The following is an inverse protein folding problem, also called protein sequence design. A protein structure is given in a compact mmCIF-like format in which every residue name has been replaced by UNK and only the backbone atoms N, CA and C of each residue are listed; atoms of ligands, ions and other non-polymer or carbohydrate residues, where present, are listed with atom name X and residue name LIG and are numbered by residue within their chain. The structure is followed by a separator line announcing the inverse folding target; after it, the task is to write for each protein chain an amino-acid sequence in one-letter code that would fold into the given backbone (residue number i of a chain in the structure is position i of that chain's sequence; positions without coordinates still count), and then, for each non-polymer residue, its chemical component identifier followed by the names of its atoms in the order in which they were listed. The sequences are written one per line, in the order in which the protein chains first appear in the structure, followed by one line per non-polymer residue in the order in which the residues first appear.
data_IF_253436060604
#
_entry.id   IF_253436060604
#
_cell.length_a   1.000
_cell.length_b   1.000
_cell.length_c   1.000
_cell.angle_alpha   90.00
_cell.angle_beta   90.00
_cell.angle_gamma   90.00
#
_symmetry.space_group_name_H-M   'P 1'
#
loop_
_entity.id
_entity.type
_entity.pdbx_description
1 polymer ?
#
# COMPACT_ATOMS: atom_id res chain seq x y z
N UNK A 1 5.75 -15.61 5.38
CA UNK A 1 6.14 -14.29 5.70
C UNK A 1 5.04 -14.21 6.65
N UNK A 2 5.60 -13.72 7.84
CA UNK A 2 4.65 -13.49 8.61
C UNK A 2 4.00 -12.22 8.51
N UNK A 3 2.81 -11.72 8.64
CA UNK A 3 1.85 -9.70 8.40
C UNK A 3 3.29 -8.82 8.87
N UNK A 4 3.94 -9.01 10.27
CA UNK A 4 4.59 -8.15 10.70
C UNK A 4 6.00 -7.63 9.61
N UNK A 5 6.50 -8.64 9.07
CA UNK A 5 7.82 -9.01 8.29
C UNK A 5 6.84 -8.34 6.91
N UNK A 6 5.83 -8.39 6.40
CA UNK A 6 5.25 -7.94 5.29
C UNK A 6 5.03 -6.06 5.23
N UNK A 7 5.04 -6.19 6.74
CA UNK A 7 4.57 -4.73 6.94
C UNK A 7 6.07 -3.72 6.93
N UNK A 8 6.92 -4.40 8.09
CA UNK A 8 8.10 -3.81 7.84
C UNK A 8 8.65 -4.48 6.29
N UNK A 9 8.40 -4.81 5.56
CA UNK A 9 8.89 -4.67 3.72
C UNK A 9 8.34 -3.30 3.23
N UNK A 10 6.81 -3.22 3.70
CA UNK A 10 6.03 -2.44 2.65
C UNK A 10 7.18 -0.66 3.53
N UNK A 11 7.14 -0.35 4.87
CA UNK A 11 7.98 0.72 5.25
C UNK A 11 9.56 0.48 4.40
N UNK A 12 10.10 -0.62 4.25
CA UNK A 12 11.43 -0.14 3.53
C UNK A 12 11.16 -0.12 1.95
N UNK A 13 10.70 -0.55 1.81
CA UNK A 13 10.41 0.01 0.22
C UNK A 13 10.06 1.91 0.00
N UNK A 14 8.87 2.11 0.72
CA UNK A 14 8.35 3.17 1.11
C UNK A 14 9.52 4.20 1.13
N UNK A 15 10.48 3.71 2.13
CA UNK A 15 11.77 4.79 2.77
C UNK A 15 12.53 4.80 1.78
N UNK A 16 12.78 4.21 0.70
CA UNK A 16 13.88 4.28 -0.32
C UNK A 16 12.98 5.33 -1.11
N UNK A 17 11.91 5.50 -1.52
CA UNK A 17 11.46 6.53 -2.69
C UNK A 17 11.03 7.70 -1.76
N UNK A 18 11.07 8.02 -0.13
CA UNK A 18 11.10 8.86 0.38
C UNK A 18 12.54 9.80 0.81
N UNK A 19 13.54 8.71 0.45
CA UNK A 19 14.78 9.13 0.56
C UNK A 19 15.21 9.72 -0.84
N UNK A 20 14.70 9.26 -2.00
CA UNK A 20 14.79 9.81 -2.83
C UNK A 20 14.22 11.52 -3.41
N UNK A 21 13.27 11.33 -2.35
CA UNK A 21 12.52 12.54 -2.70
C UNK A 21 11.17 12.26 -3.51
N UNK A 22 10.70 11.35 -3.79
CA UNK A 22 9.35 11.08 -4.84
C UNK A 22 8.25 10.74 -3.89
N UNK A 23 8.43 10.69 -2.90
CA UNK A 23 7.54 10.35 -2.06
C UNK A 23 7.38 11.29 -0.53
N UNK A 24 6.62 12.54 -0.30
CA UNK A 24 6.44 13.81 0.62
C UNK A 24 6.17 13.35 2.01
N UNK A 25 5.14 11.99 1.68
CA UNK A 25 4.25 11.80 3.07
C UNK A 25 3.68 10.25 2.89
N UNK A 26 3.50 9.72 3.37
CA UNK A 26 2.65 8.37 3.58
C UNK A 26 1.94 8.21 4.37
N UNK A 27 1.03 7.67 4.69
CA UNK A 27 0.16 6.55 6.05
C UNK A 27 -0.72 4.93 5.80
N UNK A 28 -0.36 4.65 6.61
CA UNK A 28 -1.00 2.78 5.70
C UNK A 28 -1.38 2.29 7.54
N UNK A 29 -2.32 1.21 7.32
CA UNK A 29 -2.80 0.87 8.47
C UNK A 29 -2.84 -0.86 8.31
N UNK A 30 -2.77 -2.22 9.05
CA UNK A 30 -2.62 -3.08 9.42
C UNK A 30 -3.90 -3.77 10.24
N UNK A 31 -5.09 -4.32 10.03
CA UNK A 31 -5.76 -4.79 10.42
C UNK A 31 -5.58 -6.80 10.15
N UNK A 32 -5.06 -7.07 11.15
CA UNK A 32 -4.20 -8.16 11.48
C UNK A 32 -5.79 -9.19 11.63
N UNK A 33 -5.77 -10.10 11.26
CA UNK A 33 -6.77 -11.08 11.52
C UNK A 33 -6.04 -12.58 11.95
N UNK A 34 -5.09 -12.91 11.71
CA UNK A 34 -3.97 -13.35 11.93
C UNK A 34 -2.38 -12.93 12.18
N UNK A 35 -1.70 -14.05 12.35
CA UNK A 35 -0.33 -13.05 12.41
C UNK A 35 0.10 -13.87 10.56
N UNK A 36 -0.56 -14.01 9.73
CA UNK A 36 -0.71 -14.54 8.35
C UNK A 36 -1.53 -13.73 7.54
N UNK A 37 -2.42 -13.32 8.12
CA UNK A 37 -3.91 -12.95 7.49
C UNK A 37 -4.24 -11.49 8.08
N UNK A 38 -4.80 -10.26 6.62
CA UNK A 38 -4.93 -9.16 7.25
C UNK A 38 -4.78 -8.40 6.01
N UNK A 39 -5.68 -7.20 6.66
CA UNK A 39 -6.04 -6.32 5.79
C UNK A 39 -4.88 -4.99 5.21
N UNK A 40 -4.53 -4.65 4.86
CA UNK A 40 -3.85 -3.55 4.99
C UNK A 40 -3.91 -2.35 3.34
N UNK A 41 -3.97 -0.68 3.98
CA UNK A 41 -4.88 -0.19 3.57
C UNK A 41 -3.90 1.31 3.62
N UNK A 42 -3.70 2.15 2.81
CA UNK A 42 -3.17 2.96 2.71
C UNK A 42 -2.71 4.34 1.90
N UNK A 43 -2.21 5.75 1.87
CA UNK A 43 -2.27 6.31 0.66
C UNK A 43 -0.18 6.63 1.18
N UNK A 44 -0.07 7.10 -0.69
CA UNK A 44 1.52 7.50 -0.43
C UNK A 44 0.85 9.37 -1.19
N UNK A 45 1.65 10.20 -0.88
CA UNK A 45 1.56 11.64 -1.92
C UNK A 45 3.30 11.43 -2.42
N UNK A 46 3.04 11.88 -3.40
CA UNK A 46 4.23 11.96 -4.36
C UNK A 46 4.55 13.40 -4.50
N UNK A 47 5.38 14.33 -4.84
CA UNK A 47 5.58 15.68 -5.44
C UNK A 47 5.79 15.29 -7.03
N UNK A 48 4.48 16.70 -7.25
CA UNK A 48 4.29 17.52 -6.68
C UNK A 48 2.29 17.80 -6.05
N UNK A 49 2.46 16.87 -5.72
CA UNK A 49 1.02 16.56 -5.16
C UNK A 49 0.16 15.40 -5.28
N UNK A 50 0.23 14.26 -5.99
CA UNK A 50 -0.31 13.40 -6.62
C UNK A 50 -0.35 12.14 -5.35
N UNK A 51 -1.15 11.74 -5.65
CA UNK A 51 -1.64 10.69 -4.54
C UNK A 51 -2.08 9.22 -4.99
N UNK A 52 -1.25 7.99 -4.45
CA UNK A 52 -1.79 6.75 -4.99
C UNK A 52 -2.10 6.14 -3.56
N UNK A 53 -3.51 5.53 -3.74
CA UNK A 53 -3.78 5.48 -2.32
C UNK A 53 -3.86 3.30 -2.31
N UNK A 54 -3.86 2.48 -1.93
CA UNK A 54 -4.03 0.98 -1.97
C UNK A 54 -4.84 0.50 -0.67
N UNK A 55 -5.57 -0.88 -1.33
CA UNK A 55 -5.93 -1.41 -0.28
C UNK A 55 -6.04 -3.06 -0.48
N UNK A 56 -5.02 -3.97 0.16
CA UNK A 56 -5.22 -5.52 0.34
C UNK A 56 -5.55 -6.05 1.04
N UNK A 57 -5.87 -7.06 0.73
CA UNK A 57 -6.08 -8.48 1.57
C UNK A 57 -5.53 -9.73 1.61
N UNK A 58 -4.69 -9.87 2.50
CA UNK A 58 -3.62 -10.94 1.56
C UNK A 58 -3.61 -12.11 2.95
N UNK A 59 -3.16 -13.33 2.51
CA UNK A 59 -3.11 -14.44 3.35
C UNK A 59 -1.54 -14.92 2.73
N UNK A 60 -1.01 -15.02 4.33
CA UNK A 60 1.09 -15.22 3.96
C UNK A 60 1.24 -16.48 4.65
N UNK A 61 -0.02 -17.44 4.66
CA UNK A 61 0.30 -18.62 5.38
C UNK A 61 1.24 -19.75 4.71
N UNK A 62 0.69 -19.80 3.40
CA UNK A 62 1.58 -20.82 2.80
C UNK A 62 2.36 -19.61 1.60
N UNK A 63 1.96 -18.90 1.24
CA UNK A 63 2.55 -18.05 -0.12
C UNK A 63 2.18 -16.27 -0.24
N UNK A 64 2.99 -15.70 -0.86
CA UNK A 64 2.49 -14.35 -0.61
C UNK A 64 0.58 -14.16 -1.76
N UNK A 65 -0.42 -14.40 -1.08
CA UNK A 65 -1.33 -14.56 -1.85
C UNK A 65 -1.94 -13.19 -1.69
N UNK A 66 -2.69 -12.27 -2.82
CA UNK A 66 -3.28 -11.53 -2.51
C UNK A 66 -5.02 -11.51 -3.00
N UNK A 67 -5.72 -12.08 -2.15
CA UNK A 67 -7.01 -12.43 -1.95
C UNK A 67 -7.78 -11.29 -2.33
N UNK A 68 -7.70 -9.84 -2.67
CA UNK A 68 -8.10 -9.16 -2.75
C UNK A 68 -7.40 -7.81 -2.74
N UNK A 69 -7.16 -6.82 -3.93
CA UNK A 69 -5.99 -5.85 -4.12
C UNK A 69 -7.50 -4.67 -4.80
N UNK A 70 -6.59 -3.38 -4.46
CA UNK A 70 -7.60 -2.29 -5.27
C UNK A 70 -6.15 -1.22 -4.68
N UNK A 71 -5.77 -0.53 -6.24
CA UNK A 71 -5.41 0.99 -5.84
C UNK A 71 -5.99 1.68 -7.05
N UNK A 72 -6.00 3.33 -6.90
CA UNK A 72 -5.91 4.31 -7.28
C UNK A 72 -5.50 5.17 -7.39
N UNK A 73 -4.58 5.86 -8.54
CA UNK A 73 -4.03 7.07 -8.20
C UNK A 73 -4.65 8.27 -9.00
N UNK A 74 -4.51 9.67 -8.34
CA UNK A 74 -5.13 10.65 -8.43
C UNK A 74 -4.20 12.16 -8.56
N UNK A 75 -4.35 12.59 -9.23
CA UNK A 75 -3.46 13.93 -9.55
C UNK A 75 -3.15 15.17 -8.11
N UNK A 76 -2.76 16.19 -8.83
CA UNK A 76 -3.01 16.99 -7.26
C UNK A 76 -3.90 17.92 -7.65
N UNK A 77 -4.76 17.60 -8.71
CA UNK A 77 -6.16 18.31 -8.18
C UNK A 77 -7.91 17.43 -8.09
N UNK A 78 -6.86 16.11 -7.49
CA UNK A 78 -7.65 15.16 -6.83
C UNK A 78 -8.47 14.41 -8.18
N UNK A 79 -8.21 14.55 -9.62
CA UNK A 79 -8.69 13.65 -10.69
C UNK A 79 -7.87 12.61 -10.66
N UNK A 80 -8.91 11.59 -10.76
CA UNK A 80 -8.71 9.67 -10.86
C UNK A 80 -8.16 9.83 -12.01
N UNK A 81 -7.00 9.35 -12.34
CA UNK A 81 -6.24 9.30 -13.82
C UNK A 81 -5.83 7.69 -13.94
N UNK A 82 -6.30 6.54 -12.89
CA UNK A 82 -6.52 5.30 -13.02
C UNK A 82 -6.82 4.94 -11.56
N UNK A 83 -7.49 3.42 -11.83
CA UNK A 83 -7.67 2.47 -11.21
C UNK A 83 -7.80 1.25 -11.32
N UNK A 84 -6.97 0.21 -10.47
CA UNK A 84 -7.15 -0.90 -10.52
C UNK A 84 -8.01 -1.68 -9.60
N UNK A 85 -8.54 -2.32 -9.53
CA UNK A 85 -9.35 -3.03 -8.55
C UNK A 85 -9.80 -5.08 -9.43
N UNK A 86 -9.30 -5.76 -8.35
CA UNK A 86 -9.27 -7.18 -8.40
C UNK A 86 -10.58 -8.05 -7.78
N UNK A 87 -11.58 -7.14 -7.10
CA UNK A 87 -12.68 -7.57 -6.66
C UNK A 87 -13.78 -8.24 -7.53
#
# INVERSE_FOLDING_TARGET
MSLNNYQANIVVIIQKYVNQGWIISFNFSVDARSNYVGFIQGNLEFSPGSRLFFKEYIDLQESLEKLSYSFHYQDNENNLIFRYDNA
#
